data_IF_144744344453
#
_entry.id   IF_144744344453
#
_cell.length_a   1.000
_cell.length_b   1.000
_cell.length_c   1.000
_cell.angle_alpha   90.00
_cell.angle_beta   90.00
_cell.angle_gamma   90.00
#
_symmetry.space_group_name_H-M   'P 1'
#
loop_
_entity.id
_entity.type
_entity.pdbx_description
1 polymer ?
#
# COMPACT_ATOMS: atom_id res chain seq x y z
N UNK A 1 46.95 -18.41 5.51
CA UNK A 1 45.87 -17.00 6.10
C UNK A 1 44.61 -17.39 4.65
N UNK A 2 43.44 -17.89 5.17
CA UNK A 2 42.27 -18.08 4.73
C UNK A 2 41.61 -16.59 5.34
N UNK A 3 41.76 -15.84 5.14
CA UNK A 3 39.92 -14.46 4.90
C UNK A 3 38.90 -14.76 4.52
N UNK A 4 38.01 -15.58 5.07
CA UNK A 4 36.64 -16.08 4.78
C UNK A 4 36.22 -14.48 4.63
N UNK A 5 35.89 -13.93 3.84
CA UNK A 5 34.94 -12.68 3.37
C UNK A 5 33.58 -13.38 3.08
N UNK A 6 32.96 -13.66 3.73
CA UNK A 6 31.69 -13.98 3.60
C UNK A 6 30.55 -13.38 4.65
N UNK A 7 29.63 -12.26 4.82
CA UNK A 7 28.58 -11.67 5.18
C UNK A 7 28.03 -10.47 4.96
N UNK A 8 28.16 -10.47 3.18
CA UNK A 8 27.24 -9.39 2.68
C UNK A 8 26.43 -9.25 3.41
N UNK A 9 25.86 -8.21 4.02
CA UNK A 9 24.69 -7.43 4.73
C UNK A 9 23.53 -7.08 3.34
N UNK A 10 22.51 -7.74 3.53
CA UNK A 10 21.38 -7.69 3.14
C UNK A 10 20.40 -6.90 3.26
N UNK A 11 20.36 -5.35 3.65
CA UNK A 11 19.05 -4.87 4.12
C UNK A 11 17.53 -4.78 2.93
N UNK A 12 17.11 -5.42 2.86
CA UNK A 12 15.44 -5.73 2.82
C UNK A 12 14.92 -4.02 2.27
N UNK A 13 15.03 -3.06 1.47
CA UNK A 13 14.52 -2.00 1.55
C UNK A 13 13.04 -2.43 0.69
N UNK A 14 12.06 -3.00 1.54
CA UNK A 14 10.82 -2.83 1.09
C UNK A 14 10.17 -0.82 0.65
N UNK A 15 10.74 -0.87 -0.80
CA UNK A 15 10.15 0.06 -1.19
C UNK A 15 9.10 -0.09 -1.79
N UNK A 16 7.62 -0.52 -1.27
CA UNK A 16 6.70 -0.19 -1.64
C UNK A 16 5.91 0.67 -2.64
N UNK A 17 5.77 0.85 -3.55
CA UNK A 17 5.33 1.42 -4.64
C UNK A 17 4.23 2.41 -4.10
N UNK A 18 4.51 3.68 -4.15
CA UNK A 18 3.36 4.90 -3.08
C UNK A 18 2.56 4.83 -4.32
N UNK A 19 1.60 3.71 -4.05
CA UNK A 19 -0.23 3.70 -4.58
C UNK A 19 -0.62 4.67 -4.05
N UNK A 20 -1.35 5.49 -4.76
CA UNK A 20 -2.35 6.73 -4.58
C UNK A 20 -3.50 6.26 -4.54
N UNK A 21 -4.26 6.57 -3.66
CA UNK A 21 -5.82 6.11 -3.48
C UNK A 21 -6.49 7.16 -3.85
N UNK A 22 -7.55 6.92 -4.88
CA UNK A 22 -8.47 7.88 -4.78
C UNK A 22 -9.73 7.26 -4.90
N UNK A 23 -10.98 7.87 -4.40
CA UNK A 23 -12.74 7.49 -4.57
C UNK A 23 -12.91 7.77 -6.08
N UNK A 24 -13.31 7.20 -6.93
CA UNK A 24 -13.48 6.81 -8.00
C UNK A 24 -14.77 7.13 -8.97
N UNK A 25 -15.87 7.47 -7.66
CA UNK A 25 -17.19 7.84 -8.00
C UNK A 25 -17.57 9.30 -7.58
N UNK A 26 -16.31 9.65 -5.96
CA UNK A 26 -16.48 11.05 -5.69
C UNK A 26 -14.94 11.62 -5.43
N UNK A 27 -14.21 11.87 -6.04
CA UNK A 27 -12.97 12.08 -6.07
C UNK A 27 -12.55 13.24 -4.86
N UNK A 28 -13.73 14.28 -4.91
CA UNK A 28 -14.02 15.33 -3.57
C UNK A 28 -13.75 14.28 -1.95
N UNK A 29 -14.61 13.20 -1.99
CA UNK A 29 -14.65 12.46 -0.87
C UNK A 29 -13.18 12.06 -0.43
N UNK A 30 -11.89 11.96 -1.36
CA UNK A 30 -11.05 11.49 -1.45
C UNK A 30 -9.81 12.46 -0.04
N UNK A 31 -10.12 14.24 -0.13
CA UNK A 31 -9.16 14.11 1.06
C UNK A 31 -9.77 13.62 2.25
N UNK A 32 -11.24 14.03 2.44
CA UNK A 32 -11.94 13.71 3.59
C UNK A 32 -11.77 12.42 3.99
N UNK A 33 -11.77 11.64 3.20
CA UNK A 33 -11.43 10.37 3.90
C UNK A 33 -9.96 10.04 3.88
N UNK A 34 -8.93 10.65 3.53
CA UNK A 34 -7.84 10.23 3.83
C UNK A 34 -7.22 10.94 5.00
N UNK A 35 -7.84 12.04 5.27
CA UNK A 35 -7.83 12.75 6.42
C UNK A 35 -8.30 12.27 8.09
N UNK A 36 -9.32 11.54 8.07
CA UNK A 36 -9.74 10.81 8.53
C UNK A 36 -9.88 10.02 9.11
N UNK A 37 -8.49 9.06 8.33
CA UNK A 37 -7.65 7.94 8.40
C UNK A 37 -6.21 8.31 8.88
N UNK A 38 -6.17 9.69 9.25
CA UNK A 38 -4.89 10.16 9.31
C UNK A 38 -3.45 9.87 8.14
N UNK A 39 -4.26 9.97 6.75
CA UNK A 39 -3.57 10.04 5.59
C UNK A 39 -2.90 11.18 5.37
N UNK A 40 -1.70 10.90 4.04
CA UNK A 40 -1.21 12.10 3.65
C UNK A 40 -1.96 12.24 2.42
N UNK A 41 -3.10 13.82 2.28
CA UNK A 41 -3.14 14.01 0.90
C UNK A 41 -2.51 14.61 0.27
N UNK A 42 -2.13 14.34 -1.46
CA UNK A 42 -1.30 15.16 -1.89
C UNK A 42 -1.85 14.51 -3.47
N UNK A 43 -1.30 15.90 -4.00
CA UNK A 43 -2.01 16.44 -5.62
C UNK A 43 -3.40 15.87 -6.22
N UNK A 44 -4.09 15.45 -5.49
CA UNK A 44 -5.71 15.24 -5.21
C UNK A 44 -5.94 13.60 -5.03
N UNK A 45 -4.91 12.85 -4.62
CA UNK A 45 -4.73 11.30 -4.21
C UNK A 45 -4.57 11.59 -2.69
N UNK A 46 -4.93 9.96 -2.29
CA UNK A 46 -4.46 9.86 -0.69
C UNK A 46 -3.27 9.03 -0.82
N UNK A 47 -1.83 9.23 -0.37
CA UNK A 47 -0.82 8.53 -0.55
C UNK A 47 -0.97 7.04 0.63
N UNK A 48 -1.39 5.96 -0.13
CA UNK A 48 -1.26 4.63 -0.27
C UNK A 48 -0.27 3.83 1.10
N UNK A 49 0.68 4.46 0.87
CA UNK A 49 1.78 4.17 2.44
C UNK A 49 1.55 5.06 3.68
N UNK A 50 0.52 6.18 3.54
CA UNK A 50 0.39 6.54 4.86
C UNK A 50 -1.18 6.12 5.14
N UNK A 51 -2.03 5.15 4.63
CA UNK A 51 -2.70 4.58 5.04
C UNK A 51 -3.01 3.03 4.84
N UNK A 52 -1.69 2.46 4.31
CA UNK A 52 -1.27 1.25 4.42
C UNK A 52 -2.41 0.15 5.28
N UNK A 53 -2.47 0.21 6.60
CA UNK A 53 -3.01 -0.42 7.37
C UNK A 53 -4.96 -0.33 7.24
N UNK A 54 -4.95 0.81 6.58
CA UNK A 54 -6.63 0.96 6.39
C UNK A 54 -7.42 1.37 5.01
N UNK A 55 -6.97 0.64 4.33
CA UNK A 55 -7.07 0.43 3.14
C UNK A 55 -8.87 0.18 2.48
N UNK A 56 -8.66 -0.71 3.40
CA UNK A 56 -10.21 -1.20 3.52
C UNK A 56 -10.93 0.12 4.29
N UNK A 57 -11.13 0.53 4.97
CA UNK A 57 -11.47 1.85 5.56
C UNK A 57 -11.72 2.76 4.42
N UNK A 58 -10.68 3.40 3.74
CA UNK A 58 -10.85 4.03 2.83
C UNK A 58 -11.12 4.00 1.81
N UNK A 59 -11.90 2.28 1.34
CA UNK A 59 -12.45 2.06 0.38
C UNK A 59 -14.02 2.08 1.47
N UNK A 60 -14.24 1.49 2.17
CA UNK A 60 -15.30 1.76 3.14
C UNK A 60 -16.14 3.54 3.52
N UNK A 61 -15.40 3.86 3.84
CA UNK A 61 -15.18 5.64 3.18
C UNK A 61 -15.90 6.07 1.52
N UNK A 62 -15.08 5.67 0.90
CA UNK A 62 -15.99 6.54 -0.22
C UNK A 62 -16.53 4.95 -1.13
N UNK A 63 -17.76 4.34 -0.41
CA UNK A 63 -19.00 3.67 0.00
C UNK A 63 -18.47 3.03 -0.98
N UNK A 64 -17.49 1.98 -1.02
CA UNK A 64 -17.17 0.75 -1.67
C UNK A 64 -16.18 1.11 -3.47
N UNK A 65 -15.89 2.53 -3.57
CA UNK A 65 -14.82 2.57 -4.83
C UNK A 65 -14.34 3.30 -4.79
N UNK A 66 -12.76 2.61 -4.36
CA UNK A 66 -11.92 3.29 -4.18
C UNK A 66 -10.65 2.81 -5.23
N UNK A 67 -10.03 3.15 -5.81
CA UNK A 67 -8.88 2.89 -6.47
C UNK A 67 -8.01 2.36 -6.34
N UNK A 68 -7.76 2.45 -4.78
CA UNK A 68 -6.35 1.28 -4.36
C UNK A 68 -7.34 0.00 -3.63
N UNK A 69 -7.31 -1.21 -4.73
CA UNK A 69 -7.54 -2.11 -4.87
C UNK A 69 -7.42 -3.19 -3.34
N UNK A 70 -7.59 -3.57 -2.38
CA UNK A 70 -7.42 -4.17 -1.49
C UNK A 70 -7.10 -5.47 -2.42
N UNK A 71 -5.89 -6.45 -2.27
CA UNK A 71 -6.15 -7.75 -2.80
C UNK A 71 -7.20 -8.36 -1.78
N UNK A 72 -8.27 -8.89 -2.30
CA UNK A 72 -9.33 -8.98 -1.61
C UNK A 72 -9.01 -11.08 -1.23
N UNK A 73 -8.58 -10.59 0.38
CA UNK A 73 -7.52 -12.18 0.75
C UNK A 73 -7.50 -12.98 -0.60
N UNK A 74 -6.22 -13.10 -0.96
CA UNK A 74 -6.27 -13.73 -1.64
C UNK A 74 -5.59 -15.00 -0.41
N UNK A 75 -6.49 -16.50 -0.36
CA UNK A 75 -6.52 -17.39 0.09
C UNK A 75 -5.39 -18.21 -0.03
N UNK A 76 -4.45 -18.01 0.39
CA UNK A 76 -2.80 -18.53 -0.09
C UNK A 76 -2.70 -19.16 -1.09
N UNK A 77 -2.29 -18.11 -2.04
CA UNK A 77 -0.85 -19.07 -2.67
C UNK A 77 0.39 -18.74 -2.41
N UNK A 78 0.81 -19.83 -1.05
CA UNK A 78 1.87 -20.23 -1.43
C UNK A 78 2.10 -21.11 -2.72
N UNK A 79 3.77 -21.25 -3.18
CA UNK A 79 3.98 -21.76 -4.41
C UNK A 79 4.30 -20.98 -5.49
N UNK A 80 5.61 -20.70 -6.53
CA UNK A 80 6.24 -21.35 -6.57
C UNK A 80 7.91 -20.75 -6.72
N UNK A 81 9.00 -21.41 -5.99
CA UNK A 81 10.43 -21.62 -6.77
C UNK A 81 10.33 -21.26 -8.51
N UNK A 82 11.51 -20.34 -8.47
CA UNK A 82 12.22 -20.51 -9.44
C UNK A 82 13.33 -20.60 -9.24
N UNK A 83 14.13 -21.66 -10.11
CA UNK A 83 15.80 -22.33 -9.51
C UNK A 83 16.50 -21.37 -10.30
#
# INVERSE_FOLDING_TARGET
>A
MKFSIASLFVAAIMAAPALACQCTKDSSKTESCCNSLSGTYKDGDCQASSISEHLSNFRSCCGGYSDCDFPSKREDEDETIVV
#
